data_IF_258967276651
#
_entry.id   IF_258967276651
#
_cell.length_a   1.000
_cell.length_b   1.000
_cell.length_c   1.000
_cell.angle_alpha   90.00
_cell.angle_beta   90.00
_cell.angle_gamma   90.00
#
_symmetry.space_group_name_H-M   'P 1'
#
loop_
_entity.id
_entity.type
_entity.pdbx_description
1 polymer ?
#
# COMPACT_ATOMS: atom_id res chain seq x y z
N UNK A 1 34.47 -8.45 32.08
CA UNK A 1 34.03 -7.33 31.11
C UNK A 1 33.52 -8.45 30.25
N UNK A 2 31.87 -8.80 29.95
CA UNK A 2 31.25 -9.29 28.68
C UNK A 2 31.31 -8.35 27.76
N UNK A 3 32.58 -9.04 26.41
CA UNK A 3 32.27 -8.12 25.17
C UNK A 3 30.82 -8.34 24.27
N UNK A 4 30.30 -7.53 24.52
CA UNK A 4 29.10 -7.86 23.67
C UNK A 4 29.39 -8.15 21.93
N UNK A 5 29.47 -9.23 21.34
CA UNK A 5 29.53 -9.33 19.78
C UNK A 5 28.16 -8.91 19.48
N UNK A 6 28.89 -7.63 18.64
CA UNK A 6 28.10 -7.09 17.51
C UNK A 6 28.70 -7.89 16.60
N UNK A 7 27.27 -8.71 16.05
CA UNK A 7 26.77 -9.25 14.89
C UNK A 7 26.92 -8.49 13.46
N UNK A 8 27.78 -8.16 12.83
CA UNK A 8 27.37 -7.46 11.73
C UNK A 8 26.47 -7.91 11.30
N UNK A 9 25.15 -6.94 11.23
CA UNK A 9 24.12 -7.41 10.53
C UNK A 9 24.04 -7.58 8.68
N UNK A 10 23.85 -8.37 8.30
CA UNK A 10 23.89 -8.64 6.72
C UNK A 10 23.07 -7.81 6.08
N UNK A 11 23.53 -6.98 5.35
CA UNK A 11 22.63 -6.27 4.14
C UNK A 11 21.16 -7.17 4.23
N UNK A 12 21.27 -8.40 3.48
CA UNK A 12 20.19 -9.32 3.10
C UNK A 12 19.32 -9.49 4.00
N UNK A 13 19.51 -9.42 5.02
CA UNK A 13 18.72 -9.94 6.66
C UNK A 13 18.01 -8.59 6.27
N UNK A 14 18.52 -7.64 6.60
CA UNK A 14 17.72 -5.80 6.62
C UNK A 14 17.07 -5.82 5.29
N UNK A 15 17.32 -5.94 4.02
CA UNK A 15 16.60 -6.31 2.70
C UNK A 15 15.08 -6.91 2.93
N UNK A 16 15.19 -8.28 3.50
CA UNK A 16 14.17 -8.98 3.03
C UNK A 16 13.23 -8.61 4.23
N UNK A 17 14.39 -8.47 5.48
CA UNK A 17 12.54 -8.11 6.57
C UNK A 17 12.09 -6.37 5.92
N UNK A 18 12.79 -5.33 5.51
CA UNK A 18 12.12 -4.53 4.75
C UNK A 18 10.93 -4.97 3.06
N UNK A 19 11.53 -5.88 2.45
CA UNK A 19 10.31 -6.33 1.64
C UNK A 19 9.27 -7.07 2.51
N UNK A 20 9.24 -7.73 3.13
CA UNK A 20 8.59 -8.18 4.01
C UNK A 20 7.35 -7.37 4.46
N UNK A 21 8.15 -6.42 5.24
CA UNK A 21 7.16 -5.20 5.54
C UNK A 21 6.33 -4.21 4.46
N UNK A 22 6.94 -4.45 3.28
CA UNK A 22 6.23 -3.37 2.50
C UNK A 22 5.06 -4.57 1.70
N UNK A 23 5.01 -5.51 1.53
CA UNK A 23 4.14 -6.78 1.50
C UNK A 23 3.22 -6.71 2.14
N UNK A 24 3.39 -6.67 3.58
CA UNK A 24 2.42 -6.73 4.37
C UNK A 24 1.27 -5.31 4.16
N UNK A 25 2.10 -4.28 4.43
CA UNK A 25 1.51 -3.21 3.62
C UNK A 25 0.23 -2.96 2.69
N UNK A 26 1.48 -3.46 1.34
CA UNK A 26 0.65 -3.36 0.22
C UNK A 26 -1.21 -4.56 0.41
N UNK A 27 -0.65 -5.56 1.03
CA UNK A 27 -2.07 -6.52 0.99
C UNK A 27 -3.15 -5.75 1.72
N UNK A 28 -2.49 -4.74 2.83
CA UNK A 28 -3.26 -4.13 3.88
C UNK A 28 -4.26 -3.00 3.22
N UNK A 29 -3.25 -2.62 2.23
CA UNK A 29 -3.96 -1.36 1.35
C UNK A 29 -5.34 -1.74 0.38
N UNK A 30 -4.66 -3.10 -0.36
CA UNK A 30 -5.29 -4.13 -1.24
C UNK A 30 -7.05 -4.17 -0.74
N UNK A 31 -6.79 -4.97 1.11
CA UNK A 31 -7.81 -5.08 1.72
C UNK A 31 -8.55 -3.98 1.57
N UNK A 32 -8.60 -2.57 2.43
CA UNK A 32 -9.04 -1.41 2.37
C UNK A 32 -9.26 -0.91 1.00
N UNK A 33 -8.96 -1.16 -0.05
CA UNK A 33 -9.09 -0.95 -1.48
C UNK A 33 -11.20 -1.90 -1.60
N UNK A 34 -10.40 -2.92 -1.69
CA UNK A 34 -11.52 -4.01 -1.87
C UNK A 34 -12.54 -3.96 -0.75
N UNK A 35 -12.69 -3.05 0.41
CA UNK A 35 -13.47 -3.18 1.16
C UNK A 35 -14.46 -1.72 0.60
N UNK A 36 -13.77 -0.88 0.20
CA UNK A 36 -14.41 0.20 -0.22
C UNK A 36 -15.05 0.48 -1.31
N UNK A 37 -14.73 -0.48 -2.58
CA UNK A 37 -15.01 -1.07 -3.97
C UNK A 37 -16.82 -1.63 -3.23
N UNK A 38 -16.54 -2.59 -2.63
CA UNK A 38 -17.54 -3.87 -2.22
C UNK A 38 -18.76 -2.68 -1.58
N UNK A 39 -18.33 -1.97 -0.39
CA UNK A 39 -19.41 -0.87 0.22
C UNK A 39 -20.63 -0.28 -1.38
N UNK A 40 -19.66 0.14 -2.36
CA UNK A 40 -20.54 0.53 -3.49
C UNK A 40 -20.88 -0.21 -4.41
N UNK A 41 -20.25 -1.49 -4.54
CA UNK A 41 -20.81 -2.67 -5.44
C UNK A 41 -19.98 -2.13 -6.97
N UNK A 42 -18.61 -1.10 -6.82
CA UNK A 42 -17.76 -0.75 -7.65
C UNK A 42 -16.94 -1.58 -7.87
N UNK A 43 -16.33 -1.80 -8.76
CA UNK A 43 -14.57 -2.67 -9.31
C UNK A 43 -13.30 -1.67 -9.33
N UNK A 44 -13.36 -0.35 -9.67
CA UNK A 44 -12.36 0.56 -9.66
C UNK A 44 -12.61 2.01 -9.09
N UNK A 45 -11.69 2.98 -9.24
CA UNK A 45 -11.75 4.34 -8.80
C UNK A 45 -12.66 4.98 -10.10
N UNK A 46 -12.58 5.13 -11.15
CA UNK A 46 -13.54 5.57 -11.94
C UNK A 46 -15.34 4.91 -12.17
N UNK A 47 -15.21 3.44 -11.96
CA UNK A 47 -16.80 3.16 -11.17
C UNK A 47 -17.30 4.18 -10.09
N UNK A 48 -16.32 4.25 -9.14
CA UNK A 48 -16.63 5.04 -8.31
C UNK A 48 -17.14 6.41 -8.16
N UNK A 49 -15.87 7.29 -9.50
CA UNK A 49 -16.49 8.14 -9.55
C UNK A 49 -17.50 8.63 -10.34
N UNK A 50 -17.74 7.41 -10.95
CA UNK A 50 -19.37 8.11 -12.21
C UNK A 50 -20.29 7.56 -10.57
N UNK A 51 -20.10 6.90 -9.86
CA UNK A 51 -21.49 6.14 -8.45
C UNK A 51 -21.41 7.78 -7.77
N UNK A 52 -20.25 8.25 -7.48
CA UNK A 52 -20.41 9.63 -7.11
C UNK A 52 -20.85 11.03 -7.65
N UNK A 53 -21.48 11.20 -8.86
CA UNK A 53 -21.77 12.08 -10.17
C UNK A 53 -23.17 11.43 -9.75
N UNK A 54 -23.42 10.28 -9.83
CA UNK A 54 -24.81 9.87 -9.81
C UNK A 54 -25.57 10.24 -8.27
N UNK A 55 -25.01 9.75 -7.77
CA UNK A 55 -25.53 9.76 -5.86
C UNK A 55 -24.14 10.54 -4.76
N UNK A 56 -24.27 11.71 -5.35
CA UNK A 56 -23.64 12.70 -4.59
C UNK A 56 -23.71 13.36 -2.87
N UNK A 57 -22.73 12.30 -2.12
CA UNK A 57 -22.85 12.78 -0.65
C UNK A 57 -21.66 12.94 -0.32
N UNK A 58 -21.52 13.53 1.22
CA UNK A 58 -20.29 14.06 1.79
C UNK A 58 -19.18 12.37 2.00
N UNK A 59 -20.16 11.28 2.39
CA UNK A 59 -19.78 10.24 2.57
C UNK A 59 -18.87 9.44 1.39
N UNK A 60 -19.54 9.51 -0.06
CA UNK A 60 -19.34 8.93 -1.00
C UNK A 60 -17.82 9.86 -1.29
N UNK A 61 -17.77 11.04 -1.22
CA UNK A 61 -16.74 11.98 -1.94
C UNK A 61 -15.93 11.60 -0.89
N UNK A 62 -15.67 11.25 0.40
CA UNK A 62 -14.54 11.52 1.55
C UNK A 62 -13.91 9.79 1.36
N UNK A 63 -14.83 8.39 0.76
CA UNK A 63 -14.39 7.68 0.70
C UNK A 63 -14.05 7.66 -1.02
N UNK A 64 -14.04 8.38 -1.91
CA UNK A 64 -13.69 8.34 -3.17
C UNK A 64 -11.65 8.90 -2.90
N UNK A 65 -12.17 10.11 -2.04
CA UNK A 65 -11.08 10.50 -1.85
C UNK A 65 -9.75 10.00 -1.27
N UNK A 66 -10.31 9.01 -0.18
CA UNK A 66 -9.30 8.24 0.41
C UNK A 66 -8.97 6.63 -0.41
N UNK A 67 -10.12 6.34 -1.16
CA UNK A 67 -9.64 5.44 -2.38
C UNK A 67 -8.54 5.83 -3.05
N UNK A 68 -7.92 7.34 -3.42
CA UNK A 68 -7.61 7.88 -4.44
C UNK A 68 -6.02 8.16 -3.26
N UNK A 69 -5.78 8.39 -2.00
CA UNK A 69 -4.81 8.18 -1.52
C UNK A 69 -4.33 6.95 -1.58
N UNK A 70 -5.21 6.06 -1.03
CA UNK A 70 -4.34 4.85 -1.05
C UNK A 70 -4.17 3.92 -2.55
N UNK A 71 -4.70 4.51 -3.27
CA UNK A 71 -3.79 4.01 -4.64
C UNK A 71 -2.57 4.84 -5.06
N UNK A 72 -2.81 5.91 -4.39
CA UNK A 72 -1.34 6.77 -4.48
C UNK A 72 -0.49 6.25 -3.81
N UNK A 73 -0.71 5.75 -2.35
CA UNK A 73 0.58 4.62 -1.38
C UNK A 73 1.12 3.39 -2.26
N UNK A 74 -0.21 2.77 -2.68
CA UNK A 74 0.15 1.48 -3.10
C UNK A 74 0.98 1.57 -4.29
N UNK A 75 1.27 2.94 -4.70
CA UNK A 75 2.20 3.48 -6.23
C UNK A 75 3.35 3.53 -5.47
N UNK A 76 3.41 4.58 -4.95
CA UNK A 76 4.70 4.39 -4.01
C UNK A 76 5.63 3.43 -3.22
N UNK A 77 4.74 2.61 -2.82
CA UNK A 77 5.55 1.19 -1.82
C UNK A 77 6.17 0.60 -3.20
N UNK A 78 5.32 0.64 -4.65
CA UNK A 78 5.67 -0.58 -5.48
C UNK A 78 6.80 0.11 -5.89
N UNK A 79 6.81 1.47 -5.86
CA UNK A 79 8.09 2.20 -6.97
C UNK A 79 9.34 1.66 -5.60
N UNK A 80 9.14 2.09 -4.59
CA UNK A 80 10.27 1.73 -3.76
C UNK A 80 10.54 0.10 -3.76
N UNK A 81 9.58 -0.73 -3.52
CA UNK A 81 9.97 -2.02 -4.10
C UNK A 81 11.00 -2.31 -5.43
N UNK A 82 10.45 -1.94 -6.43
CA UNK A 82 11.31 -1.80 -7.54
C UNK A 82 12.66 -1.50 -7.07
N UNK A 83 12.84 -0.13 -6.93
CA UNK A 83 14.27 0.46 -6.86
C UNK A 83 14.88 -0.44 -5.51
N UNK A 84 14.80 -1.55 -4.78
CA UNK A 84 15.07 -1.74 -3.48
C UNK A 84 15.59 -3.30 -4.18
N UNK A 85 14.47 -4.07 -5.36
CA UNK A 85 14.93 -4.92 -6.14
C UNK A 85 16.19 -4.92 -6.57
N UNK A 86 15.83 -3.68 -7.90
CA UNK A 86 17.32 -3.03 -8.90
C UNK A 86 18.61 -2.94 -7.76
N UNK A 87 18.04 -2.32 -6.97
CA UNK A 87 19.83 -2.18 -5.81
C UNK A 87 20.39 -3.59 -5.88
N UNK A 88 19.36 -4.65 -5.77
CA UNK A 88 19.96 -6.09 -4.94
C UNK A 88 21.04 -7.14 -5.95
N UNK A 89 20.84 -6.70 -7.50
CA UNK A 89 21.13 -7.17 -8.57
C UNK A 89 22.92 -6.56 -8.91
#
# INVERSE_FOLDING_TARGET
MNSAKIYGVDDGVIVNSMKKVFEEEIDEIKQELDALYKKYNVRNVGELQLFLETNPSEEVKMDFEKVVELENELERISSYLREVNLKTI
#
